data_IF_040101108509
#
_entry.id   IF_040101108509
#
_cell.length_a   1.000
_cell.length_b   1.000
_cell.length_c   1.000
_cell.angle_alpha   90.00
_cell.angle_beta   90.00
_cell.angle_gamma   90.00
#
_symmetry.space_group_name_H-M   'P 1'
#
loop_
_entity.id
_entity.type
_entity.pdbx_description
1 polymer ?
#
# COMPACT_ATOMS: atom_id res chain seq x y z
N UNK A 1 9.71 16.05 -0.38
CA UNK A 1 11.06 16.09 -0.45
C UNK A 1 10.81 15.72 -2.16
N UNK A 2 10.58 14.25 -2.46
CA UNK A 2 11.33 13.88 -3.83
C UNK A 2 10.22 14.48 -5.02
N UNK A 3 9.11 14.80 -4.70
CA UNK A 3 8.68 16.02 -5.72
C UNK A 3 9.16 17.67 -5.97
N UNK A 4 9.90 17.60 -4.74
CA UNK A 4 10.73 18.98 -4.80
C UNK A 4 9.81 19.50 -3.88
N UNK A 5 8.65 19.82 -3.74
CA UNK A 5 8.09 21.02 -2.87
C UNK A 5 8.48 21.65 -1.33
N UNK A 6 9.80 20.66 -0.80
CA UNK A 6 10.33 20.78 0.52
C UNK A 6 11.93 20.02 0.43
N UNK A 7 12.77 21.21 0.58
CA UNK A 7 14.36 20.94 0.53
C UNK A 7 14.81 19.70 1.82
N UNK A 8 15.17 18.75 1.60
CA UNK A 8 16.00 18.11 2.50
C UNK A 8 17.43 18.97 3.21
N UNK A 9 17.18 18.60 4.88
CA UNK A 9 18.33 19.25 5.57
C UNK A 9 19.61 18.72 4.97
N UNK A 10 19.78 17.56 4.90
CA UNK A 10 21.12 17.34 4.36
C UNK A 10 21.19 15.95 3.23
N UNK A 11 22.22 15.62 2.54
CA UNK A 11 21.93 14.69 1.67
C UNK A 11 21.44 14.98 -0.08
N UNK A 12 21.29 13.95 -0.99
CA UNK A 12 21.07 14.41 -2.60
C UNK A 12 19.70 13.67 -3.06
N UNK A 13 19.01 13.78 -3.65
CA UNK A 13 17.65 13.33 -4.50
C UNK A 13 18.23 13.28 -5.78
N UNK A 14 18.14 12.19 -6.64
CA UNK A 14 17.55 12.20 -7.84
C UNK A 14 16.65 11.54 -8.30
N UNK A 15 15.45 11.95 -9.68
CA UNK A 15 14.41 11.58 -9.82
C UNK A 15 14.14 11.82 -11.28
N UNK A 16 14.08 10.78 -12.05
CA UNK A 16 14.29 10.81 -13.73
C UNK A 16 15.53 11.24 -14.27
N UNK A 17 16.91 11.51 -13.26
CA UNK A 17 17.69 11.81 -13.94
C UNK A 17 18.16 13.31 -13.39
N UNK A 18 17.16 13.82 -13.07
CA UNK A 18 16.54 15.42 -12.65
C UNK A 18 17.29 15.48 -10.68
N UNK A 19 18.04 16.29 -10.52
CA UNK A 19 18.32 16.56 -8.98
C UNK A 19 17.17 17.48 -9.03
N UNK A 20 17.01 17.17 -7.26
CA UNK A 20 15.78 17.82 -6.66
C UNK A 20 16.22 17.96 -4.92
N UNK A 21 15.79 19.22 -5.10
CA UNK A 21 14.84 20.08 -5.59
C UNK A 21 15.12 21.10 -7.40
N UNK A 22 16.33 21.02 -7.03
CA UNK A 22 16.64 22.37 -7.84
C UNK A 22 16.46 22.11 -9.79
N UNK A 23 16.01 21.20 -10.02
CA UNK A 23 15.62 21.05 -11.41
C UNK A 23 14.06 19.94 -11.46
N UNK A 24 13.48 19.99 -10.34
CA UNK A 24 12.64 19.54 -9.70
C UNK A 24 10.85 19.63 -10.90
N UNK A 25 11.26 20.87 -11.59
CA UNK A 25 10.17 21.12 -12.55
C UNK A 25 10.33 20.04 -13.94
N UNK A 26 11.44 19.80 -14.20
CA UNK A 26 11.76 18.88 -15.25
C UNK A 26 11.18 17.54 -14.58
N UNK A 27 11.76 16.96 -13.51
CA UNK A 27 11.11 15.65 -13.29
C UNK A 27 10.04 15.32 -12.84
N UNK A 28 8.85 16.31 -12.17
CA UNK A 28 7.50 16.61 -12.75
C UNK A 28 6.86 16.37 -14.05
N UNK A 29 7.45 16.39 -14.53
CA UNK A 29 6.95 15.91 -15.99
C UNK A 29 6.85 14.92 -16.36
N UNK A 30 7.23 14.03 -15.97
CA UNK A 30 7.53 12.66 -15.94
C UNK A 30 6.99 11.96 -14.72
N UNK A 31 6.58 12.85 -13.84
CA UNK A 31 5.76 11.52 -12.87
C UNK A 31 4.19 12.23 -12.55
N UNK A 32 3.46 11.17 -12.09
CA UNK A 32 2.13 11.19 -12.09
C UNK A 32 2.24 11.13 -10.50
N UNK A 33 1.28 11.76 -10.03
CA UNK A 33 0.68 11.77 -8.39
C UNK A 33 -0.25 11.35 -7.99
N UNK A 34 -0.52 10.54 -6.98
CA UNK A 34 -1.56 10.32 -6.31
C UNK A 34 -1.85 10.74 -4.55
N UNK A 35 -2.16 11.98 -4.13
CA UNK A 35 -2.25 11.96 -2.80
C UNK A 35 -3.02 11.30 -2.05
N UNK A 36 -3.14 11.38 -0.32
CA UNK A 36 -3.68 10.51 0.43
C UNK A 36 -5.62 11.13 0.19
N UNK A 37 -5.30 12.33 0.33
CA UNK A 37 -6.96 13.46 -0.07
C UNK A 37 -6.76 13.53 -1.85
N UNK A 38 -8.11 12.99 -1.84
CA UNK A 38 -8.49 13.32 -3.04
C UNK A 38 -8.56 14.70 -3.40
N UNK A 39 -8.10 15.47 -4.67
CA UNK A 39 -8.04 16.82 -4.99
C UNK A 39 -8.40 17.11 -6.63
N UNK A 40 -9.75 16.58 -6.27
CA UNK A 40 -10.62 16.59 -7.71
C UNK A 40 -11.59 17.99 -7.57
N UNK A 41 -12.07 18.64 -8.88
CA UNK A 41 -12.78 19.41 -8.51
C UNK A 41 -14.16 19.14 -8.70
N UNK A 42 -15.09 19.23 -7.94
CA UNK A 42 -16.41 18.60 -7.96
C UNK A 42 -17.17 19.40 -8.31
N UNK A 43 -17.55 20.91 -9.00
CA UNK A 43 -18.16 21.38 -10.09
C UNK A 43 -18.03 20.56 -11.34
N UNK A 44 -17.04 20.13 -11.79
CA UNK A 44 -16.58 20.05 -12.79
C UNK A 44 -17.25 18.62 -13.31
N UNK A 45 -17.14 18.03 -14.39
CA UNK A 45 -17.71 16.33 -14.92
C UNK A 45 -16.23 15.87 -14.77
N UNK A 46 -16.52 14.60 -14.78
CA UNK A 46 -15.47 13.14 -14.81
C UNK A 46 -14.58 13.98 -15.73
N UNK A 47 -14.94 14.11 -16.93
CA UNK A 47 -14.29 14.22 -18.48
C UNK A 47 -13.64 15.53 -18.07
N UNK A 48 -14.22 17.02 -17.86
CA UNK A 48 -13.65 18.06 -17.81
C UNK A 48 -12.32 17.94 -16.60
N UNK A 49 -12.41 16.71 -15.50
CA UNK A 49 -11.28 16.59 -14.78
C UNK A 49 -9.99 16.36 -15.42
N UNK A 50 -10.30 15.21 -16.13
CA UNK A 50 -9.13 14.73 -17.27
C UNK A 50 -8.72 16.32 -18.07
N UNK A 51 -9.22 16.67 -19.12
CA UNK A 51 -9.19 17.47 -19.90
C UNK A 51 -8.22 18.82 -19.31
N UNK A 52 -8.47 19.27 -18.26
CA UNK A 52 -7.99 20.59 -17.17
C UNK A 52 -6.81 20.10 -16.97
N UNK A 53 -6.96 19.07 -15.84
CA UNK A 53 -5.61 18.63 -15.88
C UNK A 53 -4.11 18.38 -16.86
N UNK A 54 -4.58 17.56 -17.88
CA UNK A 54 -3.88 17.94 -19.39
C UNK A 54 -3.05 19.09 -19.72
N UNK A 55 -3.68 19.93 -19.14
CA UNK A 55 -3.53 21.48 -19.50
C UNK A 55 -2.07 22.14 -18.54
N UNK A 56 -2.10 21.46 -17.42
CA UNK A 56 -1.18 21.33 -16.47
C UNK A 56 -0.17 21.18 -16.92
N UNK A 57 0.40 19.56 -17.54
CA UNK A 57 1.14 19.11 -18.12
C UNK A 57 1.91 20.16 -19.67
N UNK A 58 0.81 20.92 -20.22
CA UNK A 58 1.24 21.45 -21.46
C UNK A 58 0.57 20.81 -22.44
N UNK A 59 -0.38 19.87 -22.51
CA UNK A 59 -1.00 19.06 -23.45
C UNK A 59 -1.96 19.98 -24.31
N UNK A 60 -2.14 19.84 -25.42
CA UNK A 60 -3.10 20.47 -26.20
C UNK A 60 -4.43 19.76 -26.12
N UNK A 61 -5.20 20.58 -26.74
CA UNK A 61 -6.81 20.00 -26.49
C UNK A 61 -6.76 18.38 -26.96
N UNK A 62 -6.36 18.13 -28.30
CA UNK A 62 -6.20 16.80 -29.39
C UNK A 62 -5.49 15.69 -28.44
N UNK A 63 -4.38 16.28 -28.04
CA UNK A 63 -4.01 15.44 -27.02
C UNK A 63 -4.53 14.70 -25.59
N UNK A 64 -4.98 15.74 -24.77
CA UNK A 64 -5.82 15.37 -23.92
C UNK A 64 -6.95 14.73 -24.44
N UNK A 65 -7.91 14.62 -25.72
CA UNK A 65 -8.63 14.18 -25.90
C UNK A 65 -8.75 13.31 -26.36
N UNK A 66 -7.72 12.69 -26.87
CA UNK A 66 -7.35 11.12 -27.21
C UNK A 66 -6.87 10.40 -26.05
N UNK A 67 -6.24 10.98 -25.21
CA UNK A 67 -5.84 10.34 -24.17
C UNK A 67 -7.34 9.96 -23.31
N UNK A 68 -8.25 10.52 -22.81
CA UNK A 68 -9.13 10.67 -21.97
C UNK A 68 -10.10 9.03 -22.05
N UNK A 69 -10.42 8.64 -23.20
CA UNK A 69 -10.95 7.05 -23.31
C UNK A 69 -10.31 6.50 -22.50
N UNK A 70 -9.04 6.14 -22.78
CA UNK A 70 -8.27 5.03 -22.52
C UNK A 70 -8.01 5.24 -20.98
N UNK A 71 -8.02 6.80 -19.94
CA UNK A 71 -7.97 6.69 -18.91
C UNK A 71 -9.43 6.79 -18.35
N UNK A 72 -10.28 6.71 -18.56
CA UNK A 72 -11.30 6.58 -18.31
C UNK A 72 -11.92 4.90 -18.30
N UNK A 73 -11.35 4.42 -19.13
CA UNK A 73 -11.75 2.57 -19.20
C UNK A 73 -10.52 1.94 -18.26
N UNK A 74 -9.49 2.56 -17.84
CA UNK A 74 -8.70 2.56 -16.67
C UNK A 74 -9.25 3.02 -15.82
N UNK A 75 -9.82 3.57 -15.48
CA UNK A 75 -10.52 3.96 -14.14
C UNK A 75 -11.79 3.25 -13.82
N UNK A 76 -12.23 2.38 -14.70
CA UNK A 76 -13.73 2.09 -15.10
C UNK A 76 -14.80 2.85 -14.92
N UNK A 77 -14.96 4.28 -15.73
CA UNK A 77 -15.68 5.00 -15.39
C UNK A 77 -16.09 5.80 -16.96
N UNK A 78 -16.31 4.99 -18.15
CA UNK A 78 -16.68 5.14 -18.99
C UNK A 78 -18.16 5.72 -19.17
N UNK A 79 -19.14 5.16 -18.48
CA UNK A 79 -20.46 5.03 -18.54
C UNK A 79 -20.50 6.54 -17.55
N UNK A 80 -19.44 7.23 -16.93
CA UNK A 80 -19.66 8.05 -15.88
C UNK A 80 -19.15 9.87 -16.53
N UNK A 81 -18.29 9.71 -17.69
CA UNK A 81 -18.11 10.98 -18.37
C UNK A 81 -18.28 12.09 -18.09
N UNK A 82 -19.60 11.93 -18.23
CA UNK A 82 -20.53 13.27 -18.35
C UNK A 82 -21.02 13.47 -16.62
N UNK A 83 -20.92 12.70 -15.97
CA UNK A 83 -21.51 12.64 -14.67
C UNK A 83 -20.89 13.95 -13.67
N UNK A 84 -21.24 14.44 -12.91
CA UNK A 84 -20.38 15.77 -12.03
C UNK A 84 -19.77 14.87 -10.99
N UNK A 85 -18.41 15.47 -10.56
CA UNK A 85 -17.23 14.62 -9.72
C UNK A 85 -18.05 14.98 -8.27
N UNK A 86 -18.79 15.50 -8.12
CA UNK A 86 -20.08 15.35 -6.67
C UNK A 86 -20.54 14.62 -6.59
N UNK A 87 -21.12 14.02 -7.58
CA UNK A 87 -22.38 12.56 -7.75
C UNK A 87 -21.23 11.51 -7.52
N UNK A 88 -20.12 11.11 -7.23
CA UNK A 88 -18.92 10.33 -7.59
C UNK A 88 -19.35 9.31 -6.21
N UNK A 89 -19.42 8.02 -5.36
CA UNK A 89 -18.62 7.45 -4.65
C UNK A 89 -17.13 7.74 -4.20
N UNK A 90 -17.07 7.50 -3.39
CA UNK A 90 -15.34 7.62 -2.99
C UNK A 90 -14.53 6.91 -3.58
N UNK A 91 -14.57 5.74 -3.98
CA UNK A 91 -14.16 4.60 -4.58
C UNK A 91 -13.83 4.64 -5.94
N UNK A 92 -14.96 5.76 -5.93
CA UNK A 92 -15.12 6.20 -7.88
C UNK A 92 -13.80 7.84 -7.80
N UNK A 93 -14.21 8.57 -7.21
CA UNK A 93 -13.42 9.55 -7.32
C UNK A 93 -11.68 9.07 -6.86
N UNK A 94 -11.71 8.03 -6.03
CA UNK A 94 -10.18 8.04 -5.72
C UNK A 94 -9.33 6.81 -7.42
N UNK A 95 -10.31 6.41 -8.26
CA UNK A 95 -9.91 6.13 -9.47
C UNK A 95 -10.13 6.80 -10.83
N UNK A 96 -10.53 8.18 -10.17
CA UNK A 96 -10.64 9.41 -11.16
C UNK A 96 -8.96 9.89 -11.36
N UNK A 97 -8.56 10.00 -9.96
CA UNK A 97 -7.42 10.50 -9.29
C UNK A 97 -6.01 9.66 -9.78
N UNK A 98 -6.31 8.42 -9.81
CA UNK A 98 -5.78 7.80 -10.54
C UNK A 98 -5.61 7.39 -11.56
N UNK A 99 -6.66 7.77 -12.67
CA UNK A 99 -6.77 8.12 -14.23
C UNK A 99 -6.17 8.99 -14.24
N UNK A 100 -6.19 10.18 -13.72
CA UNK A 100 -5.81 11.80 -13.67
C UNK A 100 -4.27 11.68 -13.69
N UNK A 101 -3.63 10.61 -12.47
CA UNK A 101 -2.00 10.81 -12.67
C UNK A 101 -1.75 10.24 -13.65
N UNK A 102 -2.22 9.29 -14.54
CA UNK A 102 -1.69 8.93 -15.89
C UNK A 102 -1.46 9.74 -17.10
N UNK A 103 -2.44 11.62 -16.92
CA UNK A 103 -2.77 11.82 -18.29
C UNK A 103 -1.76 12.36 -19.43
N UNK A 104 -0.17 12.17 -18.43
CA UNK A 104 0.90 12.42 -18.88
C UNK A 104 1.77 11.52 -19.26
N UNK A 105 1.22 10.25 -19.26
CA UNK A 105 1.82 9.15 -19.64
C UNK A 105 3.27 9.04 -18.42
N UNK A 106 3.21 9.04 -17.31
CA UNK A 106 4.45 9.45 -16.76
C UNK A 106 5.14 8.42 -16.45
N UNK A 107 6.46 8.35 -16.48
CA UNK A 107 7.43 7.56 -16.23
C UNK A 107 7.51 6.51 -14.55
N UNK A 108 7.44 7.55 -13.79
CA UNK A 108 7.00 7.42 -12.33
C UNK A 108 5.67 7.39 -12.18
N UNK A 109 5.06 6.85 -10.99
CA UNK A 109 4.01 7.44 -10.06
C UNK A 109 3.97 7.49 -8.68
N UNK A 110 3.79 8.47 -8.33
CA UNK A 110 3.92 8.20 -6.29
C UNK A 110 2.40 8.34 -5.93
N UNK A 111 2.39 7.64 -5.27
CA UNK A 111 1.10 7.32 -4.57
C UNK A 111 1.11 7.36 -3.20
N UNK A 112 0.12 8.25 -2.04
CA UNK A 112 0.35 8.74 -0.96
C UNK A 112 -0.81 7.44 -0.29
N UNK A 113 -0.59 6.10 -0.22
CA UNK A 113 -1.80 5.33 0.63
C UNK A 113 -3.43 5.21 -0.71
N UNK A 114 -2.77 4.50 -1.90
CA UNK A 114 -3.53 5.02 -2.39
C UNK A 114 -4.63 4.11 -2.54
N UNK A 115 -5.20 3.34 -1.72
CA UNK A 115 -6.03 2.33 -1.19
C UNK A 115 -7.28 2.19 0.45
N UNK A 116 -6.32 3.43 0.67
CA UNK A 116 -6.83 3.97 2.24
C UNK A 116 -8.34 4.11 2.33
N UNK A 117 -9.21 3.86 3.36
CA UNK A 117 -10.87 4.31 3.06
C UNK A 117 -11.46 3.56 2.06
N UNK A 118 -10.38 2.75 1.44
CA UNK A 118 -11.65 2.14 0.89
C UNK A 118 -11.91 0.95 0.62
N UNK A 119 -13.50 0.25 0.26
CA UNK A 119 -13.76 -1.03 0.63
C UNK A 119 -13.30 -2.35 -0.09
N UNK A 120 -13.24 -3.28 0.31
CA UNK A 120 -12.20 -4.52 0.09
C UNK A 120 -12.64 -4.30 -1.87
N UNK A 121 -13.57 -4.75 -2.14
CA UNK A 121 -14.05 -4.63 -4.03
C UNK A 121 -12.98 -3.93 -4.41
N UNK A 122 -13.30 -2.29 -4.60
CA UNK A 122 -12.89 -0.90 -4.87
C UNK A 122 -11.07 -1.47 -4.61
N UNK A 123 -10.62 -1.62 -3.57
CA UNK A 123 -9.39 -2.23 -3.55
C UNK A 123 -7.88 -2.87 -4.13
N UNK A 124 -9.08 -4.06 -4.65
CA UNK A 124 -8.35 -4.71 -5.17
C UNK A 124 -8.48 -4.52 -6.78
N UNK A 125 -9.48 -4.12 -7.11
CA UNK A 125 -9.75 -3.59 -8.73
C UNK A 125 -8.53 -2.35 -8.68
N UNK A 126 -8.43 -1.27 -8.17
CA UNK A 126 -7.00 -0.51 -7.98
C UNK A 126 -6.00 -0.95 -8.11
N UNK A 127 -5.53 -2.14 -7.26
CA UNK A 127 -4.34 -3.18 -7.28
C UNK A 127 -4.21 -3.98 -9.02
N UNK A 128 -5.20 -4.17 -8.99
CA UNK A 128 -5.16 -5.37 -10.45
C UNK A 128 -5.00 -3.98 -11.67
N UNK A 129 -5.59 -2.80 -11.50
CA UNK A 129 -4.72 -1.85 -12.23
C UNK A 129 -3.34 -1.15 -11.97
N UNK A 130 -2.96 -1.13 -11.12
CA UNK A 130 -1.78 -0.79 -10.50
C UNK A 130 -0.62 -2.09 -11.13
N UNK A 131 -1.19 -3.40 -11.17
CA UNK A 131 -0.03 -4.84 -11.70
C UNK A 131 -0.19 -4.35 -13.17
N UNK A 132 -1.15 -4.12 -13.49
CA UNK A 132 -1.11 -3.43 -15.48
C UNK A 132 -0.29 -2.60 -15.33
N UNK A 133 0.09 -1.44 -14.96
CA UNK A 133 0.56 -0.70 -15.27
C UNK A 133 2.22 -0.74 -14.78
N UNK A 134 2.65 -1.42 -13.96
CA UNK A 134 4.06 -2.43 -13.64
C UNK A 134 4.18 -2.96 -14.72
N UNK A 135 3.19 -4.37 -15.35
CA UNK A 135 3.50 -5.08 -16.53
C UNK A 135 3.70 -3.63 -18.06
N UNK A 136 3.54 -3.12 -17.86
CA UNK A 136 3.70 -1.78 -19.15
C UNK A 136 5.13 -1.15 -18.71
N UNK A 137 5.68 -1.24 -17.71
CA UNK A 137 7.31 -1.09 -17.61
C UNK A 137 6.90 0.25 -16.71
N UNK A 138 5.69 0.62 -16.20
CA UNK A 138 5.42 2.09 -15.09
C UNK A 138 6.32 2.02 -13.37
N UNK A 139 6.95 3.19 -13.59
CA UNK A 139 7.40 2.56 -11.57
C UNK A 139 6.70 3.08 -10.72
N UNK A 140 6.51 2.76 -9.99
CA UNK A 140 5.46 2.65 -8.62
C UNK A 140 6.13 2.97 -7.45
N UNK A 141 6.35 4.33 -6.49
CA UNK A 141 6.54 4.21 -5.22
C UNK A 141 5.09 4.91 -4.82
N UNK A 142 4.65 4.05 -3.35
CA UNK A 142 3.94 4.11 -2.93
C UNK A 142 4.44 4.18 -1.61
N UNK A 143 3.94 4.64 -0.20
CA UNK A 143 3.48 4.75 0.73
C UNK A 143 2.26 3.94 1.13
N UNK A 144 2.26 2.89 2.02
CA UNK A 144 1.08 2.34 2.90
C UNK A 144 1.20 2.05 4.28
N UNK A 145 0.59 1.67 5.11
CA UNK A 145 0.38 1.64 6.56
C UNK A 145 -0.36 -0.48 6.24
N UNK A 146 -0.63 -0.55 5.02
CA UNK A 146 -1.49 -1.61 4.89
C UNK A 146 -0.57 -2.94 3.93
N UNK A 147 0.19 -3.71 4.98
CA UNK A 147 0.71 -4.94 4.95
C UNK A 147 0.40 -5.93 3.66
N UNK A 148 -1.03 -6.07 3.61
CA UNK A 148 -1.15 -6.63 2.51
C UNK A 148 -1.18 -6.07 1.21
N UNK A 149 -1.67 -4.64 1.00
CA UNK A 149 -1.02 -4.08 -0.10
C UNK A 149 0.15 -3.72 -0.53
N UNK A 150 1.38 -4.20 0.07
CA UNK A 150 3.14 -4.09 -0.39
C UNK A 150 3.30 -5.50 -0.08
N UNK A 151 2.62 -6.68 -0.05
CA UNK A 151 3.36 -7.68 -0.19
C UNK A 151 2.41 -8.25 -1.65
N UNK A 152 1.45 -7.79 -1.91
CA UNK A 152 0.92 -7.98 -3.46
C UNK A 152 1.37 -6.53 -4.68
N UNK A 153 2.35 -6.03 -4.30
CA UNK A 153 2.32 -4.25 -5.20
C UNK A 153 3.61 -4.63 -5.04
N UNK A 154 4.58 -4.89 -4.24
CA UNK A 154 5.71 -4.21 -4.27
C UNK A 154 6.65 -5.11 -4.57
N UNK A 155 8.12 -5.27 -4.99
CA UNK A 155 9.01 -5.61 -5.90
C UNK A 155 9.97 -5.80 -4.50
N UNK A 156 9.85 -4.40 -4.08
CA UNK A 156 11.28 -3.92 -2.85
C UNK A 156 9.83 -3.13 -2.23
N UNK A 157 10.76 -2.70 -0.29
CA UNK A 157 9.83 -1.95 0.34
C UNK A 157 11.04 -1.69 1.22
N UNK A 158 10.22 -0.59 1.95
CA UNK A 158 11.38 -0.08 3.45
C UNK A 158 10.53 0.39 4.36
N UNK A 159 10.57 -0.18 5.29
CA UNK A 159 10.35 0.22 6.73
C UNK A 159 10.81 1.24 7.36
N UNK A 160 10.07 1.92 7.75
CA UNK A 160 10.27 3.42 8.21
C UNK A 160 9.82 3.10 9.70
N UNK A 161 10.78 3.68 10.45
CA UNK A 161 10.25 3.87 12.03
C UNK A 161 10.65 5.42 12.58
N UNK A 162 10.41 6.29 13.21
CA UNK A 162 10.73 7.54 13.70
C UNK A 162 11.74 8.42 12.80
N UNK A 163 11.69 8.27 11.33
CA UNK A 163 12.05 8.96 10.74
C UNK A 163 13.20 8.01 10.28
N UNK A 164 13.65 6.66 10.62
CA UNK A 164 15.15 5.85 10.13
C UNK A 164 14.46 4.76 9.42
N UNK A 165 14.87 4.44 8.64
CA UNK A 165 14.80 3.00 7.70
C UNK A 165 15.55 1.77 8.96
N UNK A 166 14.32 0.90 9.13
CA UNK A 166 15.02 -0.16 10.23
C UNK A 166 14.61 -1.66 9.18
N UNK A 167 14.12 -1.60 8.06
CA UNK A 167 14.39 -2.73 7.55
C UNK A 167 14.21 -2.35 5.92
N UNK A 168 14.66 -3.45 4.96
CA UNK A 168 14.72 -3.15 3.52
C UNK A 168 14.48 -4.21 2.82
N UNK A 169 13.82 -4.90 1.51
CA UNK A 169 13.94 -5.86 0.93
C UNK A 169 13.17 -6.31 0.58
N UNK A 170 12.88 -7.17 -0.89
CA UNK A 170 11.63 -7.95 -0.85
C UNK A 170 10.44 -8.71 -0.03
N UNK A 171 9.40 -8.37 -0.15
CA UNK A 171 8.31 -8.57 0.57
C UNK A 171 9.06 -10.24 1.63
N UNK A 172 8.88 -11.02 0.37
CA UNK A 172 9.22 -12.64 0.70
C UNK A 172 10.33 -13.16 1.38
N UNK A 173 11.68 -11.93 0.85
CA UNK A 173 12.86 -12.57 1.93
C UNK A 173 12.72 -11.66 3.49
N UNK A 174 12.04 -10.57 3.20
CA UNK A 174 12.06 -10.25 4.70
C UNK A 174 11.18 -10.82 5.76
N UNK A 175 10.04 -12.11 5.27
CA UNK A 175 9.38 -12.72 5.71
C UNK A 175 10.17 -13.70 6.36
N UNK A 176 10.61 -14.17 5.45
CA UNK A 176 11.94 -15.39 5.69
C UNK A 176 13.02 -14.96 6.63
N UNK A 177 13.61 -14.30 6.57
CA UNK A 177 14.59 -13.82 7.11
C UNK A 177 14.26 -13.43 8.66
N UNK A 178 13.01 -12.69 8.79
CA UNK A 178 12.57 -12.24 10.05
C UNK A 178 11.25 -13.19 10.61
N UNK A 179 10.87 -14.12 10.27
CA UNK A 179 9.96 -15.32 10.82
C UNK A 179 10.30 -16.52 10.88
N UNK A 180 10.21 -16.50 9.97
CA UNK A 180 11.03 -18.13 8.98
C UNK A 180 9.99 -19.48 9.27
N UNK A 181 9.05 -19.08 10.19
CA UNK A 181 7.90 -20.30 10.49
C UNK A 181 6.45 -20.05 10.02
N UNK A 182 5.78 -20.73 10.23
CA UNK A 182 4.11 -20.96 10.21
C UNK A 182 4.11 -20.43 11.52
N UNK A 183 2.77 -19.39 11.61
CA UNK A 183 1.60 -18.96 12.82
C UNK A 183 0.83 -19.53 13.23
N UNK A 184 0.55 -20.00 14.56
CA UNK A 184 -0.54 -20.60 15.12
C UNK A 184 -1.57 -19.88 15.45
N UNK A 185 -2.63 -19.03 15.16
CA UNK A 185 -3.44 -18.11 15.76
C UNK A 185 -4.10 -19.03 17.02
N UNK A 186 -4.18 -18.77 18.32
CA UNK A 186 -4.96 -19.07 19.04
C UNK A 186 -6.03 -18.60 19.84
N UNK A 187 -7.28 -18.46 19.48
CA UNK A 187 -8.42 -17.70 19.80
C UNK A 187 -8.96 -18.31 21.46
N UNK A 188 -9.33 -17.59 21.96
CA UNK A 188 -10.35 -18.08 23.25
C UNK A 188 -9.18 -18.43 24.49
N UNK A 189 -9.63 -19.08 25.63
CA UNK A 189 -9.15 -19.27 26.75
C UNK A 189 -8.10 -18.13 27.52
N UNK A 190 -7.63 -18.24 28.12
CA UNK A 190 -6.85 -17.31 29.09
C UNK A 190 -4.99 -17.29 28.45
N UNK A 191 -4.92 -16.02 27.76
CA UNK A 191 -4.03 -16.09 26.97
C UNK A 191 -2.54 -16.15 27.98
N UNK A 192 -2.38 -15.73 29.43
CA UNK A 192 -1.51 -16.15 30.15
C UNK A 192 -1.39 -17.57 30.20
N UNK A 193 -2.49 -18.14 30.51
CA UNK A 193 -2.02 -19.57 31.09
C UNK A 193 -1.50 -20.50 29.16
N UNK A 194 -2.59 -20.13 28.58
CA UNK A 194 -2.18 -20.61 27.01
C UNK A 194 -0.69 -20.82 26.93
N UNK A 195 -0.20 -19.05 27.05
CA UNK A 195 1.26 -18.67 26.94
C UNK A 195 2.07 -19.91 27.53
N UNK A 196 2.18 -20.33 28.97
CA UNK A 196 2.76 -21.06 29.94
C UNK A 196 2.87 -22.49 29.34
N UNK A 197 1.45 -23.09 28.45
CA UNK A 197 1.84 -24.33 27.90
C UNK A 197 2.56 -24.30 26.88
N UNK A 198 2.56 -23.56 26.06
CA UNK A 198 3.18 -23.42 24.55
C UNK A 198 4.77 -22.40 24.38
N UNK A 199 4.91 -22.25 25.62
CA UNK A 199 6.26 -21.30 25.47
C UNK A 199 7.56 -22.45 25.27
N UNK A 200 7.59 -23.78 25.75
CA UNK A 200 8.52 -24.53 25.18
C UNK A 200 8.54 -24.89 24.21
N UNK A 201 7.70 -24.51 23.66
CA UNK A 201 7.61 -25.28 22.21
C UNK A 201 7.76 -24.03 21.31
N UNK A 202 7.20 -22.67 21.33
CA UNK A 202 7.58 -21.80 20.23
C UNK A 202 8.53 -21.22 20.27
N UNK A 203 9.25 -20.53 18.91
CA UNK A 203 10.13 -19.90 19.53
C UNK A 203 10.01 -18.66 19.82
N UNK A 204 8.68 -17.78 19.43
CA UNK A 204 8.18 -16.89 19.88
C UNK A 204 7.03 -16.74 19.83
N UNK A 205 5.86 -16.05 21.05
CA UNK A 205 4.98 -15.74 21.12
C UNK A 205 4.40 -14.19 21.52
N UNK A 206 3.05 -13.81 20.80
CA UNK A 206 2.67 -12.27 21.50
C UNK A 206 1.42 -12.74 21.05
N UNK A 207 0.62 -11.47 22.26
CA UNK A 207 -0.97 -12.03 22.77
C UNK A 207 -1.22 -10.39 21.82
N UNK A 208 -2.32 -10.21 21.36
CA UNK A 208 -3.55 -9.52 20.68
C UNK A 208 -4.79 -9.37 21.13
N UNK A 209 -4.42 -8.83 22.38
CA UNK A 209 -6.47 -8.67 23.04
C UNK A 209 -6.41 -9.90 23.15
N UNK A 210 -7.50 -10.56 23.20
CA UNK A 210 -7.76 -12.35 22.88
C UNK A 210 -7.33 -13.49 22.12
N UNK A 211 -6.67 -12.90 21.28
CA UNK A 211 -5.65 -13.62 20.36
C UNK A 211 -4.71 -13.95 20.80
N UNK A 212 -3.83 -15.32 20.81
CA UNK A 212 -2.44 -15.73 21.04
C UNK A 212 -1.93 -16.11 19.50
N UNK A 213 -0.77 -15.76 19.31
CA UNK A 213 0.16 -15.91 17.98
C UNK A 213 1.61 -16.49 18.56
N UNK A 214 1.29 -17.93 17.93
CA UNK A 214 2.17 -18.78 18.06
C UNK A 214 3.29 -18.89 16.76
N UNK A 215 4.88 -18.60 17.19
CA UNK A 215 5.43 -18.76 15.84
C UNK A 215 6.60 -19.89 16.25
N UNK A 216 6.17 -21.12 15.62
CA UNK A 216 6.84 -22.28 16.23
C UNK A 216 7.01 -23.02 14.60
N UNK A 217 7.99 -23.71 14.64
CA UNK A 217 8.54 -24.43 13.33
C UNK A 217 7.57 -25.96 13.56
N UNK A 218 7.27 -26.44 14.53
CA UNK A 218 6.68 -27.56 14.69
C UNK A 218 4.98 -27.30 15.37
N UNK A 219 4.33 -26.91 14.40
CA UNK A 219 3.09 -26.70 14.65
C UNK A 219 2.43 -27.79 15.12
N UNK A 220 2.57 -28.91 14.88
CA UNK A 220 1.68 -30.40 15.57
C UNK A 220 2.40 -30.50 17.07
N UNK A 221 3.30 -30.34 17.36
CA UNK A 221 3.74 -30.21 18.75
C UNK A 221 3.00 -29.00 19.83
N UNK A 222 2.90 -28.09 18.83
CA UNK A 222 1.83 -26.96 20.16
C UNK A 222 0.31 -27.55 20.21
N UNK A 223 -0.22 -28.15 18.74
CA UNK A 223 -1.29 -28.69 19.20
C UNK A 223 -1.92 -29.57 20.03
N UNK A 224 -0.68 -30.47 20.13
CA UNK A 224 -0.65 -31.53 21.11
C UNK A 224 -1.04 -30.75 22.26
N UNK A 225 -0.21 -29.95 22.86
CA UNK A 225 -0.47 -29.35 24.15
C UNK A 225 -1.76 -28.69 24.45
N UNK A 226 -1.68 -28.22 23.49
CA UNK A 226 -3.61 -27.41 23.87
C UNK A 226 -4.87 -28.59 23.60
N UNK A 227 -4.45 -29.63 22.98
CA UNK A 227 -5.70 -30.60 22.83
C UNK A 227 -6.48 -31.02 24.50
N UNK A 228 -5.80 -30.52 25.83
CA UNK A 228 -7.00 -30.66 26.88
C UNK A 228 -7.63 -29.14 27.19
N UNK A 229 -7.16 -28.36 26.25
CA UNK A 229 -7.71 -26.92 26.38
C UNK A 229 -9.14 -27.08 25.89
N UNK A 230 -9.98 -26.33 26.49
CA UNK A 230 -11.62 -26.93 26.10
C UNK A 230 -12.11 -25.16 25.29
N UNK A 231 -12.70 -24.94 24.19
CA UNK A 231 -13.39 -23.68 23.95
C UNK A 231 -12.03 -23.13 23.14
N UNK A 232 -11.16 -23.72 22.57
CA UNK A 232 -10.19 -22.93 21.42
C UNK A 232 -10.49 -23.23 20.31
N UNK A 233 -10.17 -22.14 19.57
CA UNK A 233 -10.38 -22.23 18.07
C UNK A 233 -8.69 -22.09 17.59
N UNK A 234 -8.46 -23.01 16.73
CA UNK A 234 -6.92 -22.84 16.01
C UNK A 234 -6.70 -22.77 14.78
N UNK A 235 -6.11 -21.83 14.29
CA UNK A 235 -5.94 -21.42 12.58
C UNK A 235 -4.18 -21.14 12.34
N UNK A 236 -3.92 -21.95 11.35
CA UNK A 236 -3.26 -22.35 11.10
C UNK A 236 -2.70 -21.31 9.67
N UNK A 237 -1.64 -20.67 9.88
CA UNK A 237 -1.18 -19.97 8.47
C UNK A 237 0.17 -19.28 8.21
N UNK A 238 0.73 -19.55 7.00
CA UNK A 238 1.99 -18.38 6.96
C UNK A 238 2.08 -17.28 7.65
N UNK A 239 3.56 -16.79 7.84
CA UNK A 239 3.75 -15.53 7.78
C UNK A 239 3.33 -14.42 6.94
N UNK A 240 3.30 -13.23 7.19
CA UNK A 240 2.87 -12.18 6.76
C UNK A 240 4.22 -10.93 7.24
N UNK A 241 3.98 -10.26 5.75
CA UNK A 241 4.63 -8.76 6.17
C UNK A 241 4.07 -8.13 7.92
N UNK A 242 3.05 -8.61 8.50
CA UNK A 242 2.32 -7.56 9.50
C UNK A 242 2.87 -8.08 10.83
N UNK A 243 3.77 -9.52 10.59
CA UNK A 243 4.65 -9.71 11.55
C UNK A 243 5.78 -9.89 11.43
N UNK A 244 6.28 -9.50 10.37
CA UNK A 244 7.72 -8.90 10.18
C UNK A 244 7.55 -7.22 10.76
N UNK A 245 6.41 -6.18 10.80
CA UNK A 245 6.67 -4.97 11.11
C UNK A 245 6.59 -5.30 12.44
N UNK A 246 5.80 -6.36 13.11
CA UNK A 246 5.24 -6.05 14.56
C UNK A 246 6.75 -6.69 15.07
N UNK A 247 7.31 -7.92 14.50
CA UNK A 247 8.80 -7.94 15.22
C UNK A 247 9.95 -6.81 15.19
N UNK A 248 9.71 -5.95 14.03
CA UNK A 248 10.76 -5.33 13.98
C UNK A 248 10.34 -3.74 14.91
N UNK A 249 9.08 -3.25 14.98
CA UNK A 249 8.80 -2.09 15.80
C UNK A 249 8.10 -2.78 17.02
N UNK A 250 8.39 -3.89 17.27
CA UNK A 250 8.28 -4.10 19.06
C UNK A 250 7.41 -3.50 20.11
N UNK A 251 5.55 -3.41 19.89
CA UNK A 251 5.21 -3.02 20.95
C UNK A 251 5.51 -1.92 21.48
N UNK A 252 5.77 -0.69 20.81
CA UNK A 252 5.21 0.76 22.01
C UNK A 252 4.36 1.28 21.11
N UNK A 253 3.15 0.55 21.65
CA UNK A 253 1.70 1.99 21.57
C UNK A 253 1.30 2.12 22.91
N UNK A 254 2.84 3.04 23.37
CA UNK A 254 2.20 3.77 24.56
C UNK A 254 2.76 5.17 24.41
N UNK A 255 1.79 5.80 23.79
CA UNK A 255 2.08 7.61 23.75
C UNK A 255 0.46 7.66 24.41
#
# INVERSE_FOLDING_TARGET
MILGLISPDAGRITVLGEQVPARARLARAGIGVVPQVDNLEDAFTVRENLLIFGRYFGLNTRESEEAVPSLLEFARLEGRAESRVADLSGGMKRRLVLARALINDPQLLIMDEPTTSLDPHARHLIWERLRLLLARGKTILLTTHFMEEAERLCDRLCVLENGRKIAEGAPNALIDSQIGCDVLEVYGGNPLELRAIIEPHASRIEVRGETLFCYAPDQAAVRLRLRGCTGLRLLERPPNLEDVFLRLTGHRIDA
#
